data_IF_917781831613
#
_entry.id   IF_917781831613
#
_cell.length_a   1.000
_cell.length_b   1.000
_cell.length_c   1.000
_cell.angle_alpha   90.00
_cell.angle_beta   90.00
_cell.angle_gamma   90.00
#
_symmetry.space_group_name_H-M   'P 1'
#
loop_
_entity.id
_entity.type
_entity.pdbx_description
1 polymer ?
#
# COMPACT_ATOMS: atom_id res chain seq x y z
N UNK A 1 -4.95 -3.62 -0.31
CA UNK A 1 -3.89 -3.08 0.53
C UNK A 1 -4.54 -2.89 1.92
N UNK A 2 -3.91 -3.59 3.25
CA UNK A 2 -4.38 -3.07 4.24
C UNK A 2 -3.48 -1.74 4.72
N UNK A 3 -3.52 -1.77 6.08
CA UNK A 3 -2.78 -1.09 7.44
C UNK A 3 -2.72 -2.06 8.43
N UNK A 4 -1.71 -1.91 9.05
CA UNK A 4 -1.13 -2.46 10.60
C UNK A 4 -2.22 -3.60 11.35
N UNK A 5 -2.23 -4.73 11.66
CA UNK A 5 -3.44 -5.17 12.10
C UNK A 5 -3.47 -4.60 13.06
N UNK A 6 -4.56 -4.54 13.71
CA UNK A 6 -5.53 -4.06 15.14
C UNK A 6 -5.96 -2.34 14.54
N UNK A 7 -5.31 -2.24 13.33
CA UNK A 7 -5.76 -0.66 13.19
C UNK A 7 -7.41 -0.07 13.19
N UNK A 8 -7.62 -1.40 12.14
CA UNK A 8 -8.88 -1.50 11.80
C UNK A 8 -10.17 -1.74 12.67
N UNK A 9 -9.42 -2.93 13.44
CA UNK A 9 -10.28 -3.10 14.39
C UNK A 9 -10.50 -1.57 15.48
N UNK A 10 -9.54 -1.24 16.19
CA UNK A 10 -9.20 0.22 16.53
C UNK A 10 -9.93 1.47 15.97
N UNK A 11 -10.42 1.46 14.75
CA UNK A 11 -10.53 2.68 14.09
C UNK A 11 -12.44 2.38 13.59
N UNK A 12 -12.88 0.97 13.19
CA UNK A 12 -13.95 0.86 12.19
C UNK A 12 -14.89 -0.45 12.98
N UNK A 13 -13.78 -0.79 14.59
CA UNK A 13 -14.24 -2.41 14.90
C UNK A 13 -14.11 -3.39 14.18
N UNK A 14 -13.58 -3.75 12.94
CA UNK A 14 -12.85 -4.57 12.17
C UNK A 14 -12.20 -4.56 11.05
N UNK A 15 -10.65 -5.40 11.34
CA UNK A 15 -9.98 -5.89 11.03
C UNK A 15 -9.69 -6.33 9.23
N UNK A 16 -10.90 -6.47 8.84
CA UNK A 16 -11.59 -6.35 7.42
C UNK A 16 -10.62 -5.31 6.50
N UNK A 17 -9.92 -5.63 5.30
CA UNK A 17 -9.19 -4.83 4.70
C UNK A 17 -10.61 -3.99 3.93
N UNK A 18 -11.38 -4.43 3.28
CA UNK A 18 -12.77 -4.14 2.45
C UNK A 18 -13.81 -3.72 3.39
N UNK A 19 -13.75 -3.17 4.79
CA UNK A 19 -14.15 -2.11 5.58
C UNK A 19 -13.73 -1.09 5.16
N UNK A 20 -12.09 -1.13 5.39
CA UNK A 20 -11.24 -0.19 5.25
C UNK A 20 -11.85 0.79 4.14
N UNK A 21 -11.45 -0.23 2.98
CA UNK A 21 -11.60 0.02 1.31
C UNK A 21 -12.75 1.05 1.29
N UNK A 22 -14.05 0.32 1.58
CA UNK A 22 -15.19 0.79 1.74
C UNK A 22 -15.11 2.51 2.45
N UNK A 23 -14.94 2.55 3.32
CA UNK A 23 -15.00 3.67 4.42
C UNK A 23 -14.27 4.51 3.41
N UNK A 24 -12.93 4.24 3.02
CA UNK A 24 -12.07 5.81 2.43
C UNK A 24 -12.73 5.62 1.02
N UNK A 25 -13.46 4.59 0.21
CA UNK A 25 -14.12 5.16 -1.03
C UNK A 25 -14.66 6.26 -0.62
N UNK A 26 -16.14 5.85 0.46
CA UNK A 26 -17.30 6.97 0.98
C UNK A 26 -16.92 8.56 1.40
N UNK A 27 -15.51 8.44 1.81
CA UNK A 27 -14.41 9.98 2.19
C UNK A 27 -13.88 10.55 1.67
N UNK A 28 -12.91 9.62 0.46
CA UNK A 28 -12.43 10.25 -0.44
C UNK A 28 -12.93 10.79 -1.43
N UNK A 29 -12.78 12.40 -1.55
CA UNK A 29 -13.05 13.05 -3.02
C UNK A 29 -11.71 12.62 -4.15
N UNK A 30 -12.20 12.91 -5.14
CA UNK A 30 -11.12 13.26 -5.78
C UNK A 30 -11.40 13.75 -7.03
N UNK A 31 -11.25 15.01 -7.86
CA UNK A 31 -11.36 15.87 -8.39
C UNK A 31 -10.62 15.38 -9.58
N UNK A 32 -11.09 16.00 -10.90
CA UNK A 32 -10.66 16.09 -12.34
C UNK A 32 -9.37 17.05 -12.50
N UNK A 33 -8.96 17.63 -11.65
CA UNK A 33 -7.86 18.44 -11.42
C UNK A 33 -6.73 18.36 -10.62
N UNK A 34 -7.00 16.78 -10.16
CA UNK A 34 -6.35 15.95 -8.82
C UNK A 34 -6.34 16.84 -7.56
N UNK A 35 -7.20 17.73 -7.35
CA UNK A 35 -7.45 18.02 -6.09
C UNK A 35 -8.64 16.62 -5.05
N UNK A 36 -8.08 16.87 -4.00
CA UNK A 36 -8.63 15.79 -3.38
C UNK A 36 -8.55 15.81 -1.74
N UNK A 37 -9.27 15.71 -1.29
CA UNK A 37 -9.12 15.67 0.03
C UNK A 37 -8.89 14.93 1.19
N UNK A 38 -7.58 13.90 1.12
CA UNK A 38 -6.58 12.83 1.44
C UNK A 38 -6.61 13.74 3.06
N UNK A 39 -5.94 14.85 3.13
CA UNK A 39 -5.34 15.19 4.41
C UNK A 39 -6.62 15.74 5.47
N UNK A 40 -7.94 16.19 4.56
CA UNK A 40 -9.12 15.83 5.62
C UNK A 40 -9.55 14.37 6.31
N UNK A 41 -9.51 13.88 5.71
CA UNK A 41 -9.36 12.49 5.83
C UNK A 41 -8.84 11.50 6.86
N UNK A 42 -7.48 12.10 6.61
CA UNK A 42 -6.54 11.43 7.81
C UNK A 42 -6.65 12.30 9.20
N UNK A 43 -7.08 13.20 8.83
CA UNK A 43 -7.07 14.58 9.93
C UNK A 43 -8.47 14.09 10.84
N UNK A 44 -9.45 13.37 10.17
CA UNK A 44 -10.90 12.94 10.44
C UNK A 44 -10.48 11.10 11.34
N UNK A 45 -9.55 10.92 10.60
CA UNK A 45 -9.21 9.30 11.22
C UNK A 45 -8.25 10.10 12.78
N UNK A 46 -7.58 10.81 12.61
CA UNK A 46 -6.42 11.16 13.76
C UNK A 46 -7.39 11.90 15.03
N UNK A 47 -8.40 12.50 14.87
CA UNK A 47 -9.36 12.72 15.78
C UNK A 47 -10.38 12.10 15.93
N UNK A 48 -11.08 10.57 15.76
CA UNK A 48 -11.39 9.69 16.33
C UNK A 48 -10.41 8.79 16.64
N UNK A 49 -9.56 8.60 16.73
CA UNK A 49 -8.51 7.87 17.99
C UNK A 49 -8.27 9.10 19.42
N UNK A 50 -7.90 10.03 19.19
CA UNK A 50 -7.94 11.68 19.92
C UNK A 50 -9.20 11.39 21.11
N UNK A 51 -10.31 11.23 20.24
CA UNK A 51 -11.39 11.30 20.95
C UNK A 51 -11.83 9.36 21.64
N UNK A 52 -11.52 8.48 20.85
CA UNK A 52 -11.95 7.38 21.78
C UNK A 52 -10.74 6.83 22.30
N UNK A 53 -9.61 7.41 22.01
CA UNK A 53 -8.39 6.36 22.95
C UNK A 53 -7.38 7.31 23.85
N UNK A 54 -8.00 8.77 23.57
CA UNK A 54 -7.16 9.79 24.20
C UNK A 54 -5.66 9.51 23.56
N UNK A 55 -5.70 9.38 22.05
CA UNK A 55 -4.10 8.85 21.76
C UNK A 55 -4.01 10.21 20.89
N UNK A 56 -3.07 10.52 20.09
CA UNK A 56 -2.86 10.94 18.91
C UNK A 56 -2.93 10.08 17.93
N UNK A 57 -3.43 10.48 16.63
CA UNK A 57 -3.82 9.47 15.92
C UNK A 57 -2.45 8.96 14.93
N UNK A 58 -2.36 8.02 14.35
CA UNK A 58 -1.36 7.57 13.27
C UNK A 58 -0.86 8.33 11.92
N UNK A 59 -1.64 9.25 11.33
CA UNK A 59 -1.49 10.26 10.21
C UNK A 59 -0.44 11.15 10.49
N UNK A 60 0.72 11.30 9.91
CA UNK A 60 1.42 12.41 10.19
C UNK A 60 2.47 13.16 8.22
N UNK A 61 2.68 14.27 8.56
CA UNK A 61 3.14 14.55 6.64
C UNK A 61 2.33 15.87 6.68
N UNK A 62 1.95 16.84 6.99
CA UNK A 62 1.13 18.01 6.27
C UNK A 62 2.38 19.11 5.76
N UNK A 63 1.66 19.59 4.86
CA UNK A 63 2.16 21.00 4.08
C UNK A 63 1.91 22.42 4.73
N UNK A 64 2.97 22.90 5.06
CA UNK A 64 2.87 23.83 6.12
C UNK A 64 2.02 25.00 5.34
N UNK A 65 1.22 24.88 4.43
CA UNK A 65 0.41 25.50 4.09
C UNK A 65 -1.48 25.14 4.64
N UNK A 66 -1.68 23.92 5.18
CA UNK A 66 -2.15 23.03 5.42
C UNK A 66 -2.81 23.13 6.92
N UNK A 67 -3.34 24.42 7.45
CA UNK A 67 -3.23 23.83 9.04
C UNK A 67 -4.81 23.30 9.72
N UNK A 68 -4.28 21.55 9.50
CA UNK A 68 -5.29 20.90 10.11
C UNK A 68 -5.13 20.24 11.35
N UNK A 69 -5.88 20.87 11.90
CA UNK A 69 -6.11 20.01 13.75
C UNK A 69 -5.51 18.60 13.40
N UNK A 70 -5.03 18.00 14.70
CA UNK A 70 -4.69 16.38 14.94
C UNK A 70 -3.68 15.83 13.96
N UNK A 71 -3.04 16.85 12.97
CA UNK A 71 -2.47 16.25 11.05
C UNK A 71 -1.09 16.99 11.29
N UNK A 72 -0.07 16.64 12.04
CA UNK A 72 1.31 17.50 12.58
C UNK A 72 2.24 17.51 10.83
N UNK A 73 3.45 17.66 10.76
CA UNK A 73 3.93 18.19 9.64
C UNK A 73 4.84 16.69 9.65
N UNK A 74 5.28 16.48 11.02
CA UNK A 74 6.17 15.27 11.63
C UNK A 74 5.31 14.32 13.06
N UNK A 75 6.05 13.30 12.33
CA UNK A 75 5.25 11.86 13.30
C UNK A 75 5.40 12.42 14.68
N UNK A 76 4.24 12.32 15.18
CA UNK A 76 3.83 12.50 16.62
C UNK A 76 3.53 11.45 17.73
N UNK A 77 3.02 9.82 16.89
CA UNK A 77 2.18 9.64 17.36
C UNK A 77 3.26 8.20 17.39
N UNK A 78 2.64 7.75 19.05
CA UNK A 78 2.74 6.46 19.76
C UNK A 78 2.38 5.20 19.08
N UNK A 79 2.74 4.27 18.13
CA UNK A 79 2.12 3.16 18.21
C UNK A 79 1.89 2.29 18.41
N UNK A 80 2.42 2.41 19.87
CA UNK A 80 2.39 0.83 20.81
C UNK A 80 0.87 1.42 21.83
N UNK A 81 1.15 2.49 21.66
CA UNK A 81 -0.21 3.35 22.76
C UNK A 81 -1.43 2.87 21.90
N UNK A 82 -1.41 2.96 20.97
CA UNK A 82 -2.45 2.99 19.76
C UNK A 82 -2.92 2.13 19.66
N UNK A 83 -2.21 0.85 19.74
CA UNK A 83 -2.21 -0.33 20.13
C UNK A 83 -1.74 -1.43 18.60
N UNK A 84 -1.49 -1.30 17.50
CA UNK A 84 -1.14 -1.46 16.26
C UNK A 84 0.40 -1.04 16.24
N UNK A 85 1.23 -1.75 15.27
CA UNK A 85 2.48 -1.40 14.52
C UNK A 85 2.60 -0.26 13.60
N UNK A 86 3.86 0.60 13.65
CA UNK A 86 4.03 1.41 12.57
C UNK A 86 4.25 0.81 11.15
N UNK A 87 4.84 -0.25 11.58
CA UNK A 87 5.04 -0.75 10.26
C UNK A 87 4.43 -2.22 9.48
N UNK A 88 3.59 -2.43 8.10
CA UNK A 88 3.19 -3.42 8.06
C UNK A 88 4.06 -4.68 7.68
N UNK A 89 4.10 -5.86 8.12
CA UNK A 89 5.09 -6.87 8.56
C UNK A 89 6.23 -7.24 6.93
N UNK A 90 5.18 -6.83 6.06
CA UNK A 90 6.00 -6.31 4.42
C UNK A 90 6.82 -5.13 4.32
N UNK A 91 6.63 -4.58 5.43
CA UNK A 91 7.52 -3.28 5.42
C UNK A 91 8.66 -3.34 6.06
N UNK A 92 8.49 -4.11 7.19
CA UNK A 92 9.68 -4.44 8.08
C UNK A 92 10.99 -5.55 7.27
N UNK A 93 10.41 -6.04 6.46
CA UNK A 93 11.24 -7.44 5.42
C UNK A 93 11.78 -5.79 4.52
N UNK A 94 11.28 -4.76 4.33
CA UNK A 94 12.18 -3.64 3.28
C UNK A 94 12.44 -2.82 4.08
N UNK A 95 13.63 -2.31 4.21
CA UNK A 95 14.20 -1.79 4.94
C UNK A 95 14.37 0.18 4.40
N UNK A 96 13.91 0.30 3.14
CA UNK A 96 13.58 1.47 2.50
C UNK A 96 12.55 1.46 2.22
N UNK A 97 11.53 1.07 2.82
CA UNK A 97 10.10 0.99 2.73
C UNK A 97 9.38 2.67 3.89
N UNK A 98 8.76 3.39 3.30
CA UNK A 98 7.68 3.98 3.99
C UNK A 98 7.06 3.36 4.61
N UNK A 99 6.56 3.94 6.30
CA UNK A 99 5.13 3.43 6.67
C UNK A 99 3.79 3.98 5.83
N UNK A 100 2.78 3.50 6.01
CA UNK A 100 1.81 3.41 5.52
C UNK A 100 0.91 5.62 5.98
N UNK A 101 1.17 5.58 6.64
CA UNK A 101 0.82 6.42 7.31
C UNK A 101 1.63 7.96 7.34
N UNK A 102 2.34 8.16 6.38
CA UNK A 102 3.03 9.24 6.06
C UNK A 102 2.12 9.66 4.82
N UNK A 103 1.84 10.65 5.36
CA UNK A 103 1.15 11.65 3.74
C UNK A 103 1.90 12.40 2.81
N UNK A 104 2.80 12.86 3.06
CA UNK A 104 3.61 14.20 2.50
C UNK A 104 5.02 13.94 2.32
N UNK A 105 5.72 14.74 1.27
CA UNK A 105 7.15 14.46 0.81
C UNK A 105 7.40 13.34 0.30
N UNK A 106 8.83 13.35 0.09
CA UNK A 106 9.03 11.46 -0.88
C UNK A 106 9.21 10.07 0.03
N UNK A 107 8.23 9.53 -0.07
CA UNK A 107 8.12 8.43 -0.09
C UNK A 107 6.32 8.69 0.99
N UNK A 108 5.90 9.31 0.43
CA UNK A 108 4.17 9.30 1.18
C UNK A 108 3.00 8.13 0.98
N UNK A 109 3.33 7.10 1.02
CA UNK A 109 2.86 5.62 0.99
C UNK A 109 1.01 5.94 1.69
N UNK A 110 1.73 6.62 2.51
CA UNK A 110 0.13 6.69 2.99
C UNK A 110 -1.26 7.70 2.18
N UNK A 111 -0.70 8.81 1.44
CA UNK A 111 -1.50 9.74 0.50
C UNK A 111 -1.85 8.84 -0.65
N UNK A 112 -0.29 7.84 -1.20
CA UNK A 112 -0.86 7.02 -2.45
C UNK A 112 -1.87 6.07 -1.95
N UNK A 113 -2.05 5.54 -0.38
CA UNK A 113 -2.87 4.63 -0.07
C UNK A 113 -4.09 4.98 -0.03
N UNK A 114 -4.52 6.27 0.60
CA UNK A 114 -5.36 6.77 1.10
C UNK A 114 -6.38 6.87 -0.69
N UNK A 115 -5.73 7.61 -1.91
CA UNK A 115 -5.96 7.64 -2.99
C UNK A 115 -6.53 6.32 -3.32
N UNK A 116 -5.71 5.09 -3.38
CA UNK A 116 -5.57 3.65 -4.15
C UNK A 116 -7.03 2.80 -3.46
N UNK A 117 -7.08 3.28 -1.87
CA UNK A 117 -7.80 2.21 -1.61
C UNK A 117 -9.15 2.48 -2.13
N UNK A 118 -9.81 3.86 -2.25
CA UNK A 118 -10.87 4.46 -2.60
C UNK A 118 -11.14 3.96 -4.30
N UNK A 119 -9.91 3.40 -5.23
CA UNK A 119 -10.11 2.46 -6.08
C UNK A 119 -10.31 1.37 -6.53
N UNK A 120 -9.71 0.66 -4.97
CA UNK A 120 -9.57 -0.79 -5.20
C UNK A 120 -10.79 -1.29 -4.78
N UNK A 121 -12.05 -0.44 -3.97
CA UNK A 121 -13.27 -0.77 -3.62
C UNK A 121 -13.82 -0.69 -4.64
N UNK A 122 -13.95 0.21 -5.58
CA UNK A 122 -14.53 0.09 -7.42
C UNK A 122 -14.15 -0.60 -8.34
N UNK A 123 -12.86 -1.09 -8.06
CA UNK A 123 -12.31 -2.69 -9.01
C UNK A 123 -13.32 -3.37 -8.47
N UNK A 124 -12.85 -3.85 -7.25
CA UNK A 124 -14.17 -5.18 -6.28
C UNK A 124 -15.12 -5.26 -6.98
N UNK A 125 -15.63 -4.09 -6.67
CA UNK A 125 -17.45 -3.82 -6.97
C UNK A 125 -17.76 -4.21 -8.29
N UNK A 126 -16.25 -3.93 -9.45
CA UNK A 126 -16.74 -4.41 -10.91
C UNK A 126 -16.45 -6.11 -10.98
N UNK A 127 -15.91 -6.97 -9.94
CA UNK A 127 -15.76 -8.44 -10.50
C UNK A 127 -13.84 -8.96 -9.82
N UNK A 128 -13.00 -7.51 -9.71
CA UNK A 128 -11.66 -8.01 -9.48
C UNK A 128 -11.63 -8.47 -8.45
N UNK A 129 -10.69 -9.28 -8.10
CA UNK A 129 -9.91 -9.81 -6.55
C UNK A 129 -8.86 -9.04 -6.08
N UNK A 130 -8.57 -8.93 -5.17
CA UNK A 130 -7.48 -8.52 -4.28
C UNK A 130 -6.60 -9.81 -3.47
N UNK A 131 -5.68 -9.51 -3.84
CA UNK A 131 -4.58 -10.53 -3.17
C UNK A 131 -3.96 -9.94 -2.37
N UNK A 132 -3.77 -10.55 -1.55
CA UNK A 132 -3.70 -11.43 -0.70
C UNK A 132 -5.05 -11.64 0.34
N UNK A 133 -5.79 -11.04 -0.16
CA UNK A 133 -7.45 -11.05 0.74
C UNK A 133 -7.94 -11.96 0.51
N UNK A 134 -8.42 -12.11 -0.56
CA UNK A 134 -9.42 -13.23 -1.77
C UNK A 134 -8.76 -14.39 -1.60
N UNK A 135 -9.60 -15.61 -1.12
CA UNK A 135 -8.68 -17.36 -1.56
C UNK A 135 -8.80 -17.83 -2.41
N UNK A 136 -9.50 -17.32 -3.33
CA UNK A 136 -9.96 -17.56 -4.86
C UNK A 136 -9.52 -16.99 -6.29
N UNK A 137 -8.07 -15.94 -5.81
CA UNK A 137 -7.55 -15.10 -6.92
C UNK A 137 -7.39 -15.81 -8.52
N UNK A 138 -7.31 -17.60 -8.68
CA UNK A 138 -7.14 -18.55 -9.50
C UNK A 138 -8.76 -18.52 -10.81
N UNK A 139 -9.55 -18.01 -9.66
CA UNK A 139 -10.99 -17.95 -10.66
C UNK A 139 -11.38 -16.61 -11.49
N UNK A 140 -10.44 -15.64 -10.99
CA UNK A 140 -10.80 -14.54 -11.40
C UNK A 140 -10.14 -13.93 -12.81
N UNK A 141 -10.97 -12.87 -13.65
CA UNK A 141 -10.22 -12.10 -14.54
C UNK A 141 -9.16 -11.18 -14.42
N UNK A 142 -9.68 -10.40 -13.03
CA UNK A 142 -8.70 -9.38 -13.16
C UNK A 142 -8.29 -9.47 -11.46
N UNK A 143 -6.99 -9.86 -11.30
CA UNK A 143 -6.33 -9.61 -10.00
C UNK A 143 -6.01 -8.45 -9.45
N UNK A 144 -6.06 -7.71 -8.44
CA UNK A 144 -5.33 -6.78 -8.08
C UNK A 144 -4.38 -7.22 -6.91
N UNK A 145 -3.07 -6.30 -7.13
CA UNK A 145 -1.98 -6.79 -6.28
C UNK A 145 -0.87 -5.58 -5.71
N UNK A 146 -0.22 -5.56 -4.71
CA UNK A 146 0.67 -4.30 -4.20
C UNK A 146 2.14 -5.54 -4.95
N UNK A 147 2.98 -3.97 -5.16
CA UNK A 147 3.95 -4.04 -6.15
C UNK A 147 4.58 -3.27 -5.74
N UNK A 148 6.25 -3.53 -5.68
CA UNK A 148 6.99 -2.79 -5.11
C UNK A 148 8.71 -2.54 -6.39
N UNK A 149 8.35 -1.91 -6.79
CA UNK A 149 9.66 -1.62 -7.76
C UNK A 149 11.22 -1.98 -7.31
N UNK A 150 11.37 -1.21 -6.48
CA UNK A 150 12.94 -1.79 -6.07
C UNK A 150 13.28 -2.79 -5.56
N UNK A 151 12.03 -3.53 -5.59
CA UNK A 151 12.39 -5.20 -5.57
C UNK A 151 13.70 -5.54 -6.79
N UNK A 152 13.60 -4.85 -7.87
CA UNK A 152 14.60 -4.60 -9.16
C UNK A 152 15.27 -3.08 -9.67
N UNK A 153 15.97 -2.90 -8.13
CA UNK A 153 16.37 -1.59 -8.08
C UNK A 153 18.34 -1.69 -9.13
N UNK A 154 18.65 -2.89 -9.35
CA UNK A 154 19.61 -3.48 -9.75
C UNK A 154 19.31 -3.17 -11.18
N UNK A 155 18.54 -3.49 -11.86
CA UNK A 155 18.17 -3.53 -13.36
C UNK A 155 17.33 -2.18 -14.03
N UNK A 156 16.95 -1.51 -12.87
CA UNK A 156 16.73 0.13 -12.81
C UNK A 156 17.73 0.44 -13.07
N UNK A 157 18.47 0.50 -12.13
CA UNK A 157 19.84 1.35 -12.39
C UNK A 157 20.63 1.78 -13.77
N UNK A 158 20.70 0.19 -14.03
CA UNK A 158 21.44 -0.07 -15.63
C UNK A 158 20.74 0.71 -16.41
N UNK A 159 19.05 0.72 -16.25
CA UNK A 159 18.28 1.39 -17.46
C UNK A 159 18.28 3.18 -17.24
N UNK A 160 18.47 3.57 -15.65
CA UNK A 160 19.15 5.14 -15.36
C UNK A 160 20.42 5.19 -16.20
N UNK A 161 21.37 4.54 -16.11
CA UNK A 161 22.85 4.67 -16.51
C UNK A 161 22.50 4.96 -18.14
N UNK A 162 21.44 4.57 -19.27
CA UNK A 162 21.47 4.04 -20.69
C UNK A 162 20.89 5.52 -20.32
N UNK A 163 20.50 5.94 -19.38
CA UNK A 163 19.69 7.25 -19.84
C UNK A 163 18.10 7.60 -20.11
N UNK A 164 17.42 6.48 -19.01
CA UNK A 164 15.84 5.99 -18.93
C UNK A 164 16.07 6.82 -18.04
N UNK A 165 14.52 7.41 -17.13
CA UNK A 165 13.77 8.44 -16.29
C UNK A 165 13.68 6.96 -15.62
N UNK A 166 13.71 7.25 -14.14
CA UNK A 166 13.74 6.16 -13.18
C UNK A 166 12.42 5.39 -12.98
N UNK A 167 11.35 6.56 -13.27
CA UNK A 167 9.98 5.82 -12.38
C UNK A 167 9.34 4.93 -13.75
N UNK A 168 9.60 5.50 -15.04
CA UNK A 168 9.36 4.93 -16.23
C UNK A 168 10.02 3.66 -16.34
N UNK A 169 11.60 3.64 -16.06
CA UNK A 169 12.12 2.05 -16.22
C UNK A 169 11.45 1.09 -14.70
N UNK A 170 11.38 2.02 -13.60
CA UNK A 170 10.59 1.41 -12.91
C UNK A 170 9.56 0.33 -13.31
N UNK A 171 8.89 1.01 -13.77
CA UNK A 171 7.16 0.96 -14.26
C UNK A 171 7.54 -0.28 -15.03
N UNK A 172 7.97 -0.05 -16.68
CA UNK A 172 8.54 -0.71 -17.64
C UNK A 172 9.18 -2.35 -17.28
N UNK A 173 10.19 -2.49 -16.81
CA UNK A 173 10.95 -3.70 -16.54
C UNK A 173 9.86 -4.02 -15.70
N UNK A 174 9.16 -3.77 -14.10
CA UNK A 174 9.12 -4.34 -13.46
C UNK A 174 7.40 -5.11 -14.24
N UNK A 175 6.57 -4.43 -14.94
CA UNK A 175 6.01 -4.94 -15.43
C UNK A 175 6.36 -5.77 -16.98
N UNK A 176 7.52 -5.30 -17.36
CA UNK A 176 7.79 -7.13 -18.26
C UNK A 176 8.56 -8.13 -17.72
N UNK A 177 9.16 -7.90 -16.45
CA UNK A 177 9.20 -9.14 -15.43
C UNK A 177 8.35 -10.12 -15.07
N UNK A 178 6.96 -9.35 -14.74
CA UNK A 178 5.81 -10.22 -14.66
C UNK A 178 4.82 -10.66 -15.33
N UNK A 179 5.28 -10.07 -16.61
CA UNK A 179 4.70 -10.59 -18.03
C UNK A 179 5.41 -11.76 -18.53
N UNK A 180 7.00 -11.89 -18.39
CA UNK A 180 7.40 -12.73 -18.92
C UNK A 180 7.29 -14.35 -17.92
N UNK A 181 7.15 -13.78 -16.89
CA UNK A 181 6.96 -14.57 -15.46
C UNK A 181 5.75 -15.65 -16.01
N UNK A 182 4.59 -14.81 -16.56
CA UNK A 182 2.91 -15.17 -17.04
C UNK A 182 3.44 -15.90 -17.86
N UNK A 183 3.84 -15.65 -18.84
CA UNK A 183 4.50 -16.45 -20.20
C UNK A 183 4.80 -18.07 -20.11
N UNK A 184 5.88 -17.85 -19.25
CA UNK A 184 6.72 -19.02 -18.76
C UNK A 184 5.86 -19.57 -17.48
N UNK A 185 4.86 -19.42 -17.36
CA UNK A 185 3.80 -20.12 -16.13
C UNK A 185 4.36 -19.99 -14.83
N UNK A 186 5.36 -19.30 -14.43
CA UNK A 186 5.80 -18.98 -12.98
C UNK A 186 5.03 -18.04 -12.26
N UNK A 187 4.22 -16.96 -13.09
CA UNK A 187 3.49 -15.61 -11.67
C UNK A 187 2.87 -16.81 -10.83
N UNK A 188 2.08 -17.79 -10.96
CA UNK A 188 1.54 -18.36 -9.82
C UNK A 188 2.08 -18.48 -8.44
N UNK A 189 3.55 -19.02 -8.64
CA UNK A 189 4.52 -19.47 -7.40
C UNK A 189 4.75 -18.15 -7.06
N UNK A 190 4.59 -16.40 -7.29
CA UNK A 190 4.71 -15.55 -6.27
C UNK A 190 3.70 -15.33 -5.63
N UNK A 191 2.41 -15.46 -5.70
CA UNK A 191 1.60 -15.57 -5.35
C UNK A 191 1.21 -16.50 -3.93
N UNK A 192 1.73 -17.89 -3.84
CA UNK A 192 1.92 -18.77 -3.31
C UNK A 192 3.10 -19.04 -2.36
N UNK A 193 3.96 -18.01 -2.83
CA UNK A 193 5.19 -18.08 -1.54
C UNK A 193 4.83 -16.72 -0.53
N UNK A 194 3.42 -15.78 -0.74
CA UNK A 194 3.22 -15.04 0.74
C UNK A 194 2.73 -15.97 1.77
N UNK A 195 3.06 -15.41 3.02
CA UNK A 195 2.45 -15.97 4.27
C UNK A 195 1.61 -15.85 4.22
N UNK A 196 0.84 -17.19 4.58
CA UNK A 196 -0.57 -17.81 4.90
C UNK A 196 -0.65 -17.27 5.64
N UNK A 197 -0.85 -16.33 7.19
CA UNK A 197 -1.07 -15.68 7.80
C UNK A 197 -2.01 -14.83 8.57
N UNK A 198 -3.18 -14.73 9.92
CA UNK A 198 -4.45 -13.52 9.68
C UNK A 198 -3.70 -12.03 9.57
N UNK A 199 -2.08 -11.86 9.55
CA UNK A 199 -1.54 -10.74 10.09
C UNK A 199 -1.04 -10.58 8.47
N UNK A 200 -0.75 -11.05 7.49
CA UNK A 200 -1.08 -11.18 6.18
C UNK A 200 -2.25 -10.77 5.43
N UNK A 201 -3.32 -11.20 6.04
CA UNK A 201 -4.64 -11.59 5.05
C UNK A 201 -5.55 -10.07 5.90
N UNK A 202 -4.74 -9.30 6.58
CA UNK A 202 -5.20 -8.49 7.28
C UNK A 202 -4.50 -6.94 6.59
N UNK A 203 -2.82 -7.16 6.38
CA UNK A 203 -2.21 -6.14 5.82
C UNK A 203 -2.06 -6.00 4.44
N UNK A 204 -2.20 -7.17 3.94
CA UNK A 204 -1.41 -7.24 2.87
C UNK A 204 -0.43 -7.64 2.50
N UNK A 205 0.24 -8.11 1.27
CA UNK A 205 1.42 -8.50 1.39
C UNK A 205 1.73 -7.58 -0.37
N UNK A 206 3.51 -8.09 -0.63
CA UNK A 206 4.19 -7.34 -1.98
C UNK A 206 4.34 -8.42 -2.84
N UNK A 207 4.11 -8.44 -3.66
CA UNK A 207 3.66 -9.89 -5.34
C UNK A 207 5.49 -9.73 -5.04
N UNK A 208 6.35 -11.11 -5.11
CA UNK A 208 7.80 -11.42 -4.96
C UNK A 208 8.38 -10.70 -4.23
N UNK A 209 7.74 -10.03 -2.77
CA UNK A 209 8.57 -10.35 -2.00
C UNK A 209 9.67 -11.28 -2.10
N UNK A 210 11.08 -11.58 -1.48
CA UNK A 210 11.62 -12.42 -1.42
C UNK A 210 12.38 -13.30 -2.32
N UNK A 211 11.74 -13.11 -3.43
CA UNK A 211 11.65 -13.65 -4.94
C UNK A 211 12.86 -12.63 -5.90
N UNK A 212 13.20 -11.64 -5.70
CA UNK A 212 13.86 -10.54 -6.35
C UNK A 212 14.61 -11.20 -8.02
N UNK A 213 15.69 -12.23 -7.31
CA UNK A 213 16.19 -12.89 -8.07
C UNK A 213 15.19 -13.98 -9.28
N UNK A 214 14.11 -14.00 -9.32
CA UNK A 214 13.30 -14.59 -9.77
C UNK A 214 12.80 -13.84 -10.88
N UNK A 215 12.68 -12.17 -10.01
CA UNK A 215 12.15 -11.00 -11.13
C UNK A 215 13.15 -10.24 -12.05
N UNK A 216 14.63 -10.44 -11.55
CA UNK A 216 15.52 -10.18 -12.27
C UNK A 216 15.91 -11.08 -13.50
N UNK A 217 16.32 -12.22 -13.20
CA UNK A 217 16.11 -13.42 -14.23
C UNK A 217 15.24 -12.95 -15.84
N UNK A 218 14.06 -13.19 -14.88
CA UNK A 218 12.76 -12.89 -16.20
C UNK A 218 13.04 -11.63 -17.08
N UNK A 219 14.15 -10.54 -16.48
CA UNK A 219 14.10 -9.83 -17.54
C UNK A 219 15.64 -10.16 -18.27
N UNK A 220 16.31 -11.18 -18.06
CA UNK A 220 17.55 -11.91 -18.83
C UNK A 220 16.93 -12.46 -19.94
N UNK A 221 15.74 -13.02 -20.11
CA UNK A 221 15.31 -13.95 -21.21
C UNK A 221 15.66 -15.42 -20.73
#
# INVERSE_FOLDING_TARGET
MGFPMGFGKAFLGSDDPCALWHWVRDHITDGPDNRNNRFMVAQSVNLAFEQSHAQRGPFWGCPRGLNLTGLSATKTSDYAALGFLEKRQCEVLLPKSQPIWKLYTAGSVGSQSLMGLGMIARLVARGAAVWPFERNISQSQVVLTEVYPSLIDSAVARAVGAGQIKDAAQTQLLAQALNHMMQVHQLAQLFEAAPKTDQVHSEGWILAQGHQAALLAALEG
#
